data_IF_685313487784
#
_entry.id   IF_685313487784
#
_cell.length_a   1.000
_cell.length_b   1.000
_cell.length_c   1.000
_cell.angle_alpha   90.00
_cell.angle_beta   90.00
_cell.angle_gamma   90.00
#
_symmetry.space_group_name_H-M   'P 1'
#
loop_
_entity.id
_entity.type
_entity.pdbx_description
1 polymer ?
#
# COMPACT_ATOMS: atom_id res chain seq x y z
N UNK A 1 22.16 -15.22 -3.92
CA UNK A 1 21.30 -15.59 -3.94
C UNK A 1 20.98 -16.74 -5.07
N UNK A 2 20.16 -17.56 -4.81
CA UNK A 2 19.84 -18.34 -5.91
C UNK A 2 18.85 -17.76 -6.77
N UNK A 3 19.04 -18.70 -8.31
CA UNK A 3 17.89 -17.72 -9.02
C UNK A 3 16.39 -17.95 -8.85
N UNK A 4 16.43 -19.30 -8.08
CA UNK A 4 15.02 -19.36 -6.93
C UNK A 4 14.23 -18.83 -6.26
N UNK A 5 15.67 -17.72 -5.02
CA UNK A 5 15.09 -17.09 -4.34
C UNK A 5 14.88 -15.41 -4.74
N UNK A 6 15.60 -15.29 -6.13
CA UNK A 6 15.14 -13.88 -6.68
C UNK A 6 13.90 -14.16 -7.02
N UNK A 7 13.87 -14.80 -7.90
CA UNK A 7 12.09 -15.29 -8.76
C UNK A 7 11.25 -15.36 -7.22
N UNK A 8 11.44 -15.73 -6.21
CA UNK A 8 10.28 -15.46 -5.04
C UNK A 8 10.16 -13.87 -4.45
N UNK A 9 11.23 -13.21 -4.35
CA UNK A 9 11.18 -11.73 -3.96
C UNK A 9 10.68 -11.08 -4.83
N UNK A 10 10.98 -11.26 -6.36
CA UNK A 10 10.58 -10.43 -7.39
C UNK A 10 8.65 -10.75 -7.41
N UNK A 11 8.03 -11.77 -7.09
CA UNK A 11 7.08 -12.38 -7.16
C UNK A 11 6.26 -11.28 -5.91
N UNK A 12 6.69 -11.55 -4.75
CA UNK A 12 6.42 -10.88 -3.36
C UNK A 12 6.53 -9.65 -3.73
N UNK A 13 7.18 -8.83 -3.92
CA UNK A 13 7.52 -7.13 -4.69
C UNK A 13 6.49 -6.77 -5.46
N UNK A 14 5.99 -7.67 -6.64
CA UNK A 14 5.05 -7.33 -7.73
C UNK A 14 3.65 -7.52 -6.70
N UNK A 15 3.31 -8.46 -5.59
CA UNK A 15 2.01 -8.48 -5.22
C UNK A 15 1.59 -6.89 -4.26
N UNK A 16 3.04 -6.73 -3.43
CA UNK A 16 2.81 -5.90 -2.42
C UNK A 16 2.70 -4.48 -3.52
N UNK A 17 3.57 -4.28 -4.82
CA UNK A 17 2.95 -3.21 -5.36
C UNK A 17 1.70 -3.43 -5.88
N UNK A 18 1.11 -4.28 -6.42
CA UNK A 18 -0.47 -4.70 -6.33
C UNK A 18 -1.14 -3.96 -5.65
N UNK A 19 -1.30 -4.28 -4.55
CA UNK A 19 -2.02 -4.27 -2.74
C UNK A 19 -1.63 -2.41 -3.04
N UNK A 20 -0.40 -1.74 -2.62
CA UNK A 20 0.00 -0.62 -2.98
C UNK A 20 -1.03 0.56 -4.00
N UNK A 21 -1.01 0.42 -4.99
CA UNK A 21 -1.84 0.92 -6.14
C UNK A 21 -3.35 0.58 -5.54
N UNK A 22 -3.64 -0.07 -5.52
CA UNK A 22 -4.74 -0.71 -5.10
C UNK A 22 -5.14 0.14 -4.21
N UNK A 23 -4.92 0.29 -2.76
CA UNK A 23 -4.85 1.55 -2.00
C UNK A 23 -4.72 2.40 -1.98
N UNK A 24 -4.10 2.94 -3.28
CA UNK A 24 -4.27 4.59 -4.09
C UNK A 24 -5.47 4.64 -4.40
N UNK A 25 -5.97 3.71 -5.22
CA UNK A 25 -7.07 3.75 -5.94
C UNK A 25 -8.32 4.10 -4.87
N UNK A 26 -8.11 3.58 -3.82
CA UNK A 26 -9.00 3.37 -2.75
C UNK A 26 -9.30 4.73 -2.00
N UNK A 27 -7.92 5.41 -2.05
CA UNK A 27 -7.73 7.11 -1.48
C UNK A 27 -8.38 7.95 -1.91
N UNK A 28 -7.94 7.53 -3.18
CA UNK A 28 -8.19 8.55 -4.48
C UNK A 28 -9.98 8.36 -4.51
N UNK A 29 -10.32 7.29 -4.45
CA UNK A 29 -11.59 7.12 -4.68
C UNK A 29 -12.54 8.20 -3.65
N UNK A 30 -11.99 7.92 -2.36
CA UNK A 30 -12.60 8.39 -1.06
C UNK A 30 -12.50 10.12 -1.23
N UNK A 31 -11.58 10.45 -1.44
CA UNK A 31 -10.93 12.03 -2.01
C UNK A 31 -12.48 12.45 -2.68
N UNK A 32 -12.16 11.94 -3.56
CA UNK A 32 -13.50 12.49 -5.08
C UNK A 32 -14.91 12.60 -4.27
N UNK A 33 -15.12 11.39 -3.46
CA UNK A 33 -16.70 11.07 -2.70
C UNK A 33 -16.52 12.80 -1.80
N UNK A 34 -15.55 12.93 -1.12
CA UNK A 34 -15.90 13.84 0.31
C UNK A 34 -15.60 15.09 -0.75
N UNK A 35 -15.34 15.58 -1.79
CA UNK A 35 -14.91 16.56 -2.51
C UNK A 35 -16.31 16.64 -3.69
N UNK A 36 -16.86 15.88 -3.83
CA UNK A 36 -18.39 16.14 -4.68
C UNK A 36 -19.65 15.92 -4.05
N UNK A 37 -19.29 15.66 -2.41
CA UNK A 37 -20.72 15.49 -1.87
C UNK A 37 -21.37 16.10 -0.70
N UNK A 38 -22.24 16.48 -0.16
CA UNK A 38 -22.58 17.27 1.08
C UNK A 38 -23.11 15.52 2.15
N UNK A 39 -22.04 14.92 2.21
CA UNK A 39 -21.88 13.79 3.06
C UNK A 39 -22.80 13.97 4.62
N UNK A 40 -23.77 13.11 5.06
CA UNK A 40 -24.36 12.77 5.95
C UNK A 40 -22.66 12.86 7.03
N UNK A 41 -22.88 13.53 8.57
CA UNK A 41 -21.73 12.93 8.99
C UNK A 41 -21.21 12.03 9.39
N UNK A 42 -21.61 10.80 9.51
CA UNK A 42 -21.77 9.51 9.65
C UNK A 42 -20.88 8.84 8.42
N UNK A 43 -21.38 9.24 7.40
CA UNK A 43 -20.62 8.68 6.13
C UNK A 43 -19.26 8.94 6.31
N UNK A 44 -19.02 10.55 6.71
CA UNK A 44 -17.99 11.46 6.54
C UNK A 44 -17.00 11.00 7.44
N UNK A 45 -17.71 10.59 8.55
CA UNK A 45 -16.69 9.88 9.25
C UNK A 45 -16.16 8.04 8.87
N UNK A 46 -17.52 7.21 8.53
CA UNK A 46 -17.11 6.10 7.89
C UNK A 46 -15.97 6.51 7.08
N UNK A 47 -15.79 7.16 5.85
CA UNK A 47 -14.71 7.54 4.79
C UNK A 47 -13.59 7.98 5.77
N UNK A 48 -13.58 8.99 6.72
CA UNK A 48 -12.45 9.41 7.38
C UNK A 48 -11.44 7.90 8.08
N UNK A 49 -12.15 7.23 8.63
CA UNK A 49 -12.02 5.89 9.07
C UNK A 49 -10.97 5.06 8.13
N UNK A 50 -11.48 5.17 7.03
CA UNK A 50 -11.24 3.93 5.95
C UNK A 50 -9.86 5.05 5.28
N UNK A 51 -10.36 6.18 5.21
CA UNK A 51 -8.50 6.91 4.76
C UNK A 51 -7.41 6.47 5.53
N UNK A 52 -7.92 6.33 6.70
CA UNK A 52 -7.15 6.21 7.78
C UNK A 52 -6.23 4.86 7.87
N UNK A 53 -7.20 3.80 7.68
CA UNK A 53 -7.07 2.38 7.60
C UNK A 53 -5.90 2.33 6.32
N UNK A 54 -6.45 2.53 5.07
CA UNK A 54 -5.44 2.46 3.81
C UNK A 54 -4.01 3.48 4.06
N UNK A 55 -4.05 4.58 4.75
CA UNK A 55 -3.02 5.46 4.91
C UNK A 55 -2.15 4.30 5.62
N UNK A 56 -2.56 3.58 7.13
CA UNK A 56 -1.66 2.80 7.66
C UNK A 56 -1.31 2.06 7.01
N UNK A 57 -1.95 1.38 6.10
CA UNK A 57 -1.56 0.19 5.45
C UNK A 57 -0.53 0.32 4.27
N UNK A 58 -0.68 1.32 3.48
CA UNK A 58 0.55 2.28 2.50
C UNK A 58 1.53 2.20 3.19
N UNK A 59 1.66 2.60 4.52
CA UNK A 59 2.83 3.00 5.35
C UNK A 59 3.69 1.71 5.77
N UNK A 60 2.57 0.69 6.01
CA UNK A 60 3.27 -0.55 6.36
C UNK A 60 3.82 -1.11 5.17
N UNK A 61 3.54 -0.98 4.38
CA UNK A 61 3.71 -1.94 2.71
C UNK A 61 5.02 -0.69 2.42
N UNK A 62 4.88 0.00 2.36
CA UNK A 62 6.28 0.85 2.39
C UNK A 62 7.24 0.54 2.91
N UNK A 63 7.31 0.01 3.95
CA UNK A 63 8.52 0.10 5.43
C UNK A 63 8.88 -1.92 4.61
N UNK A 64 7.65 -2.53 4.11
CA UNK A 64 8.11 -4.24 4.23
C UNK A 64 8.70 -4.38 2.90
N UNK A 65 8.50 -3.21 1.79
CA UNK A 65 9.27 -2.99 0.73
C UNK A 65 10.68 -2.73 0.81
N UNK A 66 11.12 -1.55 1.83
CA UNK A 66 12.39 -1.19 1.95
C UNK A 66 13.19 -2.34 2.64
N UNK A 67 12.70 -3.23 3.89
CA UNK A 67 13.18 -3.75 4.48
C UNK A 67 13.69 -4.95 3.41
N UNK A 68 12.76 -5.76 2.38
CA UNK A 68 12.66 -6.50 1.56
C UNK A 68 14.00 -5.90 0.62
N UNK A 69 14.09 -4.74 -0.11
CA UNK A 69 15.69 -4.30 -0.80
C UNK A 69 16.60 -4.00 -0.13
N UNK A 70 16.52 -3.76 1.38
CA UNK A 70 17.95 -3.81 2.19
C UNK A 70 18.60 -5.33 2.27
N UNK A 71 17.85 -6.20 2.31
CA UNK A 71 18.15 -7.49 2.19
C UNK A 71 18.90 -8.27 0.92
N UNK A 72 18.34 -7.70 -0.22
CA UNK A 72 18.43 -7.62 -1.40
C UNK A 72 20.02 -7.21 -1.37
N UNK A 73 19.84 -6.08 -1.51
CA UNK A 73 21.24 -5.13 -1.50
C UNK A 73 22.54 -5.52 -0.53
N UNK A 74 21.81 -5.81 0.80
CA UNK A 74 22.98 -6.52 1.38
C UNK A 74 23.55 -7.99 1.54
N UNK A 75 23.22 -8.65 0.55
CA UNK A 75 23.57 -10.16 0.13
C UNK A 75 24.83 -9.76 -1.01
N UNK A 76 25.20 -8.53 -1.18
CA UNK A 76 26.59 -8.36 -2.24
C UNK A 76 27.60 -8.25 -1.34
N UNK A 77 28.33 -9.36 -0.23
CA UNK A 77 29.62 -9.39 0.04
C UNK A 77 30.17 -10.57 -0.52
#
# INVERSE_FOLDING_TARGET
>A
MSDVESRWALKDMAQLSNSLTSAGVGIETIGRILNDTDLHADDANGLQQAIMALGDYVRRAGFEMHAHVDKLSGGIQ
#
